data_IF_844567939166
#
_entry.id   IF_844567939166
#
_cell.length_a   1.000
_cell.length_b   1.000
_cell.length_c   1.000
_cell.angle_alpha   90.00
_cell.angle_beta   90.00
_cell.angle_gamma   90.00
#
_symmetry.space_group_name_H-M   'P 1'
#
loop_
_entity.id
_entity.type
_entity.pdbx_description
1 polymer ?
#
# COMPACT_ATOMS: atom_id res chain seq x y z
N UNK A 1 6.47 -2.05 20.87
CA UNK A 1 7.50 -1.05 20.49
C UNK A 1 7.64 0.05 21.01
N UNK A 2 8.88 0.64 20.99
CA UNK A 2 8.61 2.18 21.70
C UNK A 2 8.21 3.21 20.54
N UNK A 3 7.18 4.23 20.34
CA UNK A 3 6.49 5.13 19.68
C UNK A 3 7.49 6.22 19.27
N UNK A 4 7.84 6.34 18.15
CA UNK A 4 8.70 7.90 18.36
C UNK A 4 8.32 8.93 18.71
N UNK A 5 8.74 9.94 19.17
CA UNK A 5 8.34 10.84 19.78
C UNK A 5 8.65 12.12 18.58
N UNK A 6 7.71 13.31 18.37
CA UNK A 6 8.24 14.39 17.76
C UNK A 6 9.29 15.85 18.49
N UNK A 7 10.10 15.45 17.25
CA UNK A 7 11.02 16.80 18.14
C UNK A 7 10.81 18.06 18.68
N UNK A 8 9.92 18.17 18.03
CA UNK A 8 9.16 19.89 18.16
C UNK A 8 7.95 19.79 19.38
N UNK A 9 7.71 18.23 20.16
CA UNK A 9 6.26 18.25 20.59
C UNK A 9 4.88 17.76 19.90
N UNK A 10 4.73 18.14 18.89
CA UNK A 10 3.98 18.10 18.60
C UNK A 10 4.33 17.97 16.60
N UNK A 11 3.17 16.98 16.14
CA UNK A 11 2.92 16.84 15.06
C UNK A 11 2.49 17.64 13.88
N UNK A 12 3.12 17.74 12.72
CA UNK A 12 2.39 19.16 11.79
C UNK A 12 1.69 18.41 10.98
N UNK A 13 1.43 17.03 10.72
CA UNK A 13 0.40 16.49 10.23
C UNK A 13 0.03 15.56 11.31
N UNK A 14 -1.85 15.42 11.13
CA UNK A 14 -2.41 14.60 12.10
C UNK A 14 -3.07 13.24 11.82
N UNK A 15 -2.55 13.25 10.13
CA UNK A 15 -3.26 11.99 9.39
C UNK A 15 -3.06 11.79 8.10
N UNK A 16 -2.69 10.37 7.51
CA UNK A 16 -2.54 10.08 6.51
C UNK A 16 -3.58 9.50 5.42
N UNK A 17 -4.10 9.56 4.45
CA UNK A 17 -5.29 8.88 3.55
C UNK A 17 -4.08 8.37 2.04
N UNK A 18 -4.75 7.60 2.16
CA UNK A 18 -3.37 6.56 0.95
C UNK A 18 -4.38 5.48 0.14
N UNK A 19 -3.66 5.56 -0.72
CA UNK A 19 -4.34 4.76 -2.08
C UNK A 19 -3.41 3.96 -2.72
N UNK A 20 -3.18 2.90 -3.02
CA UNK A 20 -2.20 1.39 -3.32
C UNK A 20 -2.71 -0.03 -2.88
N UNK A 21 -1.95 -0.65 -3.18
CA UNK A 21 -1.76 -1.58 -3.47
C UNK A 21 -2.12 -2.39 -1.87
N UNK A 22 -2.92 -3.29 -1.68
CA UNK A 22 -2.98 -4.01 -0.48
C UNK A 22 -3.04 -5.47 -0.61
N UNK A 23 -2.30 -6.13 -0.20
CA UNK A 23 -1.69 -7.76 -0.70
C UNK A 23 -0.84 -8.51 0.12
N UNK A 24 -0.87 -9.66 -0.33
CA UNK A 24 0.61 -10.22 0.06
C UNK A 24 1.53 -11.21 -0.72
N UNK A 25 2.39 -11.50 -0.40
CA UNK A 25 3.63 -12.03 -1.03
C UNK A 25 4.82 -12.82 -0.45
N UNK A 26 5.37 -13.97 -1.47
CA UNK A 26 6.91 -14.99 -1.17
C UNK A 26 7.62 -14.51 -1.34
N UNK A 27 8.57 -15.21 -0.62
CA UNK A 27 9.83 -14.14 -1.26
C UNK A 27 11.00 -15.75 -1.39
N UNK A 28 11.69 -15.16 -2.61
CA UNK A 28 12.74 -16.01 -2.97
C UNK A 28 13.95 -15.95 -2.52
N UNK A 29 15.35 -16.31 -1.81
CA UNK A 29 16.24 -16.09 -2.35
C UNK A 29 17.15 -17.11 -3.53
N UNK A 30 17.24 -16.58 -4.75
CA UNK A 30 18.00 -17.10 -6.05
C UNK A 30 19.43 -17.66 -5.81
N UNK A 31 19.78 -18.72 -6.37
CA UNK A 31 21.36 -19.23 -6.11
C UNK A 31 21.63 -18.78 -7.25
N UNK A 32 22.99 -17.90 -7.01
CA UNK A 32 23.83 -17.24 -8.60
C UNK A 32 22.95 -15.73 -8.43
N UNK A 33 24.57 -15.31 -9.04
CA UNK A 33 23.96 -13.60 -9.58
C UNK A 33 23.94 -13.62 -11.13
N UNK A 34 23.89 -14.18 -12.01
CA UNK A 34 23.27 -14.10 -13.32
C UNK A 34 21.95 -13.93 -13.36
N UNK A 35 21.54 -13.00 -14.09
CA UNK A 35 20.50 -12.74 -14.39
C UNK A 35 19.08 -13.52 -14.97
N UNK A 36 18.36 -13.65 -14.40
CA UNK A 36 17.07 -14.60 -14.69
C UNK A 36 16.44 -14.82 -16.00
N UNK A 37 17.10 -15.54 -17.11
CA UNK A 37 16.29 -15.34 -18.54
C UNK A 37 15.16 -15.50 -18.42
N UNK A 38 14.28 -15.07 -19.97
CA UNK A 38 12.76 -15.34 -20.04
C UNK A 38 12.22 -16.78 -20.51
N UNK A 39 13.69 -17.97 -20.36
CA UNK A 39 13.23 -19.66 -20.71
C UNK A 39 13.95 -19.94 -19.55
N UNK A 40 14.42 -19.65 -19.04
CA UNK A 40 15.28 -20.03 -17.30
C UNK A 40 14.51 -20.50 -16.20
N UNK A 41 14.69 -21.78 -15.74
CA UNK A 41 14.78 -22.49 -14.77
C UNK A 41 15.94 -21.85 -13.67
N UNK A 42 15.43 -21.49 -12.48
CA UNK A 42 16.30 -20.92 -11.16
C UNK A 42 16.09 -21.66 -9.91
N UNK A 43 17.22 -22.49 -9.70
CA UNK A 43 16.97 -22.81 -7.97
C UNK A 43 16.80 -21.78 -7.41
N UNK A 44 16.19 -21.66 -5.75
CA UNK A 44 15.67 -20.59 -4.88
C UNK A 44 15.36 -21.58 -3.65
N UNK A 45 15.28 -20.69 -2.83
CA UNK A 45 15.13 -20.91 -1.19
C UNK A 45 14.21 -20.13 -0.93
N UNK A 46 12.41 -20.57 -1.05
CA UNK A 46 11.79 -20.38 -0.25
C UNK A 46 12.08 -19.31 1.30
N UNK A 47 12.02 -18.41 1.32
CA UNK A 47 12.07 -17.28 3.00
C UNK A 47 10.91 -17.18 3.83
N UNK A 48 10.98 -17.60 5.19
CA UNK A 48 10.09 -17.65 5.61
C UNK A 48 9.04 -16.41 5.79
N UNK A 49 9.80 -15.09 5.28
CA UNK A 49 9.44 -13.76 5.63
C UNK A 49 7.75 -13.14 4.56
N UNK A 50 6.93 -12.83 4.96
CA UNK A 50 5.81 -12.24 3.99
C UNK A 50 6.56 -10.71 3.65
N UNK A 51 5.98 -10.93 2.12
CA UNK A 51 5.99 -9.48 1.64
C UNK A 51 4.38 -8.65 1.93
N UNK A 52 4.19 -7.68 1.84
CA UNK A 52 3.44 -6.93 1.67
C UNK A 52 3.33 -5.55 0.52
N UNK A 53 1.88 -5.40 0.19
CA UNK A 53 1.74 -4.25 -1.13
C UNK A 53 1.96 -3.34 -0.98
N UNK A 54 2.15 -2.38 -1.18
CA UNK A 54 3.30 -1.04 -1.02
C UNK A 54 2.44 -0.11 -0.37
N UNK A 55 0.87 -0.07 -0.17
CA UNK A 55 0.31 0.53 0.30
C UNK A 55 0.49 0.12 2.18
N UNK A 56 0.05 -1.06 2.23
CA UNK A 56 0.29 -1.80 2.95
C UNK A 56 1.67 -1.57 4.20
N UNK A 57 2.54 -1.82 3.33
CA UNK A 57 3.94 -1.29 4.26
C UNK A 57 3.98 -0.29 4.44
N UNK A 58 3.90 0.40 4.03
CA UNK A 58 3.81 2.22 3.92
C UNK A 58 2.81 2.87 5.32
N UNK A 59 2.20 2.64 5.26
CA UNK A 59 0.99 2.70 6.30
C UNK A 59 1.25 2.17 7.81
N UNK A 60 1.78 0.52 7.48
CA UNK A 60 2.44 0.03 8.66
C UNK A 60 3.36 0.58 9.47
N UNK A 61 4.41 0.83 8.53
CA UNK A 61 5.32 1.84 9.23
C UNK A 61 4.92 2.88 9.98
N UNK A 62 4.28 3.61 9.16
CA UNK A 62 3.75 5.06 10.01
C UNK A 62 2.52 4.75 11.73
N UNK A 63 1.83 3.68 11.30
CA UNK A 63 0.86 3.56 12.05
C UNK A 63 1.61 3.03 13.53
N UNK A 64 2.93 2.39 13.10
CA UNK A 64 3.44 1.00 14.66
C UNK A 64 4.61 2.58 14.60
N UNK A 65 4.75 3.19 13.99
CA UNK A 65 6.04 3.75 14.76
C UNK A 65 5.26 5.50 15.34
N UNK A 66 4.50 5.54 14.70
CA UNK A 66 3.77 6.94 15.37
C UNK A 66 2.84 6.72 16.44
N UNK A 67 1.89 5.39 16.38
CA UNK A 67 0.69 4.99 16.93
C UNK A 67 -0.31 5.37 17.20
N UNK A 68 -1.34 5.09 16.49
CA UNK A 68 -2.71 5.46 16.55
C UNK A 68 -3.31 6.35 17.35
N UNK A 69 -3.22 6.83 18.66
CA UNK A 69 -3.70 7.70 19.09
C UNK A 69 -3.46 8.95 18.97
N UNK A 70 -2.01 9.11 17.75
CA UNK A 70 -1.50 10.62 17.45
C UNK A 70 -1.20 10.81 15.85
N UNK A 71 -1.34 9.75 14.83
CA UNK A 71 -1.46 9.79 14.24
C UNK A 71 -2.65 8.71 13.01
N UNK A 72 -3.45 9.22 12.49
CA UNK A 72 -4.16 7.94 11.94
C UNK A 72 -3.92 8.16 10.26
N UNK A 73 -4.11 6.42 10.41
CA UNK A 73 -3.57 5.97 8.65
C UNK A 73 -5.05 5.12 8.47
N UNK A 74 -5.15 5.60 7.01
CA UNK A 74 -6.71 5.63 6.62
C UNK A 74 -6.20 4.97 4.99
N UNK A 75 -6.05 3.75 4.86
CA UNK A 75 -6.17 3.11 3.60
C UNK A 75 -7.26 3.02 3.12
N UNK A 76 -7.58 3.48 1.86
CA UNK A 76 -8.50 2.99 0.38
C UNK A 76 -8.51 2.46 -0.59
N UNK A 77 -8.51 1.06 -0.56
CA UNK A 77 -8.21 0.17 -1.09
C UNK A 77 -9.09 -1.14 -1.07
N UNK A 78 -8.79 -2.84 -1.69
CA UNK A 78 -9.13 -3.91 -2.00
C UNK A 78 -8.34 -4.71 -1.78
N UNK A 79 -8.84 -5.81 -0.73
CA UNK A 79 -8.82 -7.13 -1.08
C UNK A 79 -9.81 -8.40 -1.50
N UNK A 80 -9.59 -9.19 -1.67
CA UNK A 80 -10.23 -9.94 -2.42
C UNK A 80 -11.17 -10.44 -0.99
N UNK A 81 -11.88 -11.65 -1.14
CA UNK A 81 -13.10 -12.35 -0.50
C UNK A 81 -12.35 -13.72 -0.20
N UNK A 82 -10.89 -13.76 0.57
CA UNK A 82 -10.29 -14.78 0.30
C UNK A 82 -9.64 -14.84 1.81
N UNK A 83 -8.79 -16.01 2.17
CA UNK A 83 -7.82 -15.84 3.64
C UNK A 83 -7.15 -14.96 3.47
N UNK A 84 -6.39 -14.68 2.64
CA UNK A 84 -5.44 -13.34 2.63
C UNK A 84 -5.91 -12.55 2.97
N UNK A 85 -7.18 -11.80 2.23
CA UNK A 85 -7.65 -10.71 2.29
C UNK A 85 -7.93 -10.72 3.93
N UNK A 86 -8.74 -11.43 4.50
CA UNK A 86 -9.27 -11.55 5.63
C UNK A 86 -7.78 -11.62 6.42
N UNK A 87 -7.22 -12.02 6.36
CA UNK A 87 -5.55 -12.04 7.26
C UNK A 87 -5.08 -10.42 7.44
N UNK A 88 -5.26 -10.10 6.11
CA UNK A 88 -4.29 -8.61 5.82
C UNK A 88 -5.12 -7.62 6.53
N UNK A 89 -6.75 -7.73 6.49
CA UNK A 89 -7.63 -7.09 7.25
C UNK A 89 -7.15 -6.93 8.70
N UNK A 90 -7.12 -8.10 9.20
CA UNK A 90 -6.57 -8.16 10.73
C UNK A 90 -5.74 -7.20 11.15
N UNK A 91 -4.16 -7.67 10.36
CA UNK A 91 -3.16 -7.72 10.51
C UNK A 91 -3.45 -5.80 10.26
N UNK A 92 -4.07 -5.13 9.44
CA UNK A 92 -4.21 -3.58 9.45
C UNK A 92 -4.66 -3.15 10.64
N UNK A 93 -5.73 -3.58 10.95
CA UNK A 93 -6.00 -3.19 12.07
C UNK A 93 -5.33 -3.13 13.29
N UNK A 94 -5.00 -4.64 13.58
CA UNK A 94 -3.58 -4.71 14.47
C UNK A 94 -2.96 -3.71 14.76
N UNK A 95 -1.88 -2.92 13.41
CA UNK A 95 -1.04 -2.02 13.50
C UNK A 95 -1.83 -1.00 13.78
N UNK A 96 -2.99 -0.34 13.85
CA UNK A 96 -3.94 0.49 14.35
C UNK A 96 -4.06 1.16 13.22
N UNK A 97 -4.28 0.90 11.88
CA UNK A 97 -4.96 1.24 11.14
C UNK A 97 -6.49 1.26 10.99
N UNK A 98 -7.39 2.86 10.78
CA UNK A 98 -8.57 2.50 9.94
C UNK A 98 -8.74 2.11 8.29
N UNK A 99 -9.65 0.69 8.98
CA UNK A 99 -9.39 -0.04 7.69
C UNK A 99 -10.97 -0.05 6.73
N UNK A 100 -11.98 1.14 7.39
CA UNK A 100 -13.32 1.03 7.37
C UNK A 100 -13.49 1.34 5.39
N UNK A 101 -12.39 1.71 4.68
CA UNK A 101 -11.96 2.47 3.60
C UNK A 101 -11.71 1.03 2.46
N UNK A 102 -11.48 -0.13 3.26
CA UNK A 102 -10.45 -1.22 2.91
C UNK A 102 -12.20 -2.23 2.26
N UNK A 103 -12.53 -1.94 0.92
CA UNK A 103 -13.48 -3.34 0.25
C UNK A 103 -12.55 -4.38 -0.22
N UNK A 104 -13.85 -5.19 0.43
CA UNK A 104 -14.10 -6.85 -0.03
C UNK A 104 -14.08 -7.52 -1.05
N UNK A 105 -13.48 -7.36 -2.13
CA UNK A 105 -14.00 -7.74 -3.51
C UNK A 105 -14.35 -9.20 -3.86
N UNK A 106 -15.64 -9.53 -4.09
CA UNK A 106 -16.53 -11.15 -4.47
C UNK A 106 -16.10 -11.49 -5.84
N UNK A 107 -15.39 -10.67 -6.69
CA UNK A 107 -14.52 -11.16 -8.22
C UNK A 107 -13.14 -10.98 -8.37
N UNK A 108 -12.37 -10.37 -7.24
CA UNK A 108 -11.41 -10.78 -7.86
C UNK A 108 -10.33 -11.07 -6.38
N UNK A 109 -9.14 -12.04 -6.38
CA UNK A 109 -8.86 -12.13 -5.37
C UNK A 109 -7.89 -11.23 -4.73
N UNK A 110 -7.35 -11.16 -3.77
CA UNK A 110 -6.59 -10.26 -2.97
C UNK A 110 -5.24 -10.43 -4.12
N UNK A 111 -4.42 -9.30 -3.45
CA UNK A 111 -3.12 -8.96 -4.49
C UNK A 111 -2.19 -10.07 -4.22
N UNK A 112 -1.50 -10.55 -5.26
CA UNK A 112 -0.69 -11.27 -4.62
C UNK A 112 1.18 -10.81 -5.16
N UNK A 113 1.86 -10.78 -4.90
CA UNK A 113 3.75 -10.56 -4.96
C UNK A 113 4.13 -12.01 -5.07
N UNK A 114 5.24 -11.86 -6.03
CA UNK A 114 6.45 -12.65 -5.61
C UNK A 114 7.72 -11.89 -5.65
N UNK A 115 8.44 -11.85 -4.91
CA UNK A 115 9.64 -11.36 -4.49
C UNK A 115 10.76 -12.11 -4.96
N UNK A 116 11.61 -11.68 -5.48
CA UNK A 116 12.83 -12.72 -5.50
C UNK A 116 14.09 -12.07 -5.30
N UNK A 117 15.15 -12.29 -4.56
CA UNK A 117 16.40 -11.71 -4.70
C UNK A 117 17.79 -12.65 -4.69
N UNK A 118 19.08 -12.03 -5.50
CA UNK A 118 20.16 -12.25 -5.83
C UNK A 118 20.94 -12.55 -4.13
N UNK A 119 21.74 -13.21 -4.37
CA UNK A 119 22.84 -12.98 -3.36
C UNK A 119 23.70 -11.79 -3.08
N UNK A 120 23.74 -10.58 -4.12
CA UNK A 120 24.24 -9.96 -4.11
C UNK A 120 23.35 -8.24 -3.34
N UNK A 121 21.79 -8.66 -3.08
CA UNK A 121 20.78 -8.53 -3.04
C UNK A 121 19.82 -7.76 -3.80
N UNK A 122 20.18 -7.54 -4.76
CA UNK A 122 19.68 -6.95 -5.74
C UNK A 122 17.88 -8.12 -5.96
N UNK A 123 17.73 -7.54 -6.91
CA UNK A 123 16.05 -8.45 -6.73
C UNK A 123 14.75 -7.33 -7.43
N UNK A 124 13.99 -8.11 -7.80
CA UNK A 124 12.45 -7.82 -8.45
C UNK A 124 11.27 -8.57 -7.63
N UNK A 125 10.41 -8.04 -8.28
CA UNK A 125 9.07 -8.50 -7.50
C UNK A 125 8.40 -8.72 -9.04
N UNK A 126 7.34 -10.11 -8.61
CA UNK A 126 6.23 -9.72 -9.69
C UNK A 126 4.65 -9.75 -9.16
N UNK A 127 3.79 -8.82 -9.36
CA UNK A 127 2.84 -8.80 -8.84
C UNK A 127 1.79 -9.59 -9.84
N UNK A 128 0.46 -9.79 -9.51
CA UNK A 128 -0.23 -10.35 -9.96
C UNK A 128 -1.32 -9.37 -10.78
N UNK A 129 -1.76 -9.70 -12.01
CA UNK A 129 -2.60 -8.60 -12.56
C UNK A 129 -4.05 -9.24 -11.92
N UNK A 130 -5.60 -8.51 -12.10
CA UNK A 130 -6.34 -9.24 -11.92
C UNK A 130 -6.84 -9.54 -10.61
N UNK A 131 -6.50 -8.02 -9.48
CA UNK A 131 -7.01 -8.13 -8.25
C UNK A 131 -8.30 -7.44 -7.75
N UNK A 132 -8.29 -7.76 -6.67
CA UNK A 132 -9.44 -6.87 -5.90
C UNK A 132 -8.41 -5.22 -5.76
N UNK A 133 -7.04 -5.33 -5.60
CA UNK A 133 -6.41 -3.63 -5.92
C UNK A 133 -6.54 -3.21 -7.11
N UNK A 134 -6.49 -4.29 -7.85
CA UNK A 134 -6.38 -3.33 -9.53
C UNK A 134 -7.80 -2.89 -9.55
N UNK A 135 -9.21 -3.32 -9.36
CA UNK A 135 -10.58 -2.94 -9.38
C UNK A 135 -10.94 -1.56 -8.44
N UNK A 136 -9.73 -1.01 -7.90
CA UNK A 136 -10.01 0.22 -7.14
C UNK A 136 -10.21 1.29 -8.00
N UNK A 137 -11.38 2.02 -7.61
CA UNK A 137 -12.22 2.92 -8.90
C UNK A 137 -12.19 4.20 -8.01
N UNK A 138 -12.59 5.21 -9.04
CA UNK A 138 -13.04 6.55 -8.73
C UNK A 138 -13.65 6.53 -7.56
N UNK A 139 -15.05 5.69 -7.27
CA UNK A 139 -15.88 5.57 -6.62
C UNK A 139 -15.73 5.49 -5.03
N UNK A 140 -14.74 4.51 -5.18
CA UNK A 140 -14.32 4.34 -3.42
C UNK A 140 -13.36 5.75 -3.03
N UNK A 141 -12.90 6.60 -4.19
CA UNK A 141 -12.33 7.43 -3.34
C UNK A 141 -13.10 8.59 -3.22
N UNK A 142 -14.59 8.69 -4.33
CA UNK A 142 -15.50 9.65 -3.65
C UNK A 142 -16.66 9.29 -2.46
N UNK A 143 -16.44 7.81 -2.77
CA UNK A 143 -17.07 7.58 -1.47
C UNK A 143 -16.42 8.25 -0.11
N UNK A 144 -15.28 7.93 0.26
CA UNK A 144 -14.17 8.16 1.29
C UNK A 144 -14.66 10.08 1.56
N UNK A 145 -14.39 10.38 0.29
CA UNK A 145 -14.59 12.10 0.79
C UNK A 145 -16.24 12.28 0.81
N UNK A 146 -17.03 12.00 0.33
CA UNK A 146 -18.13 12.05 0.56
C UNK A 146 -18.58 11.87 2.41
N UNK A 147 -18.50 10.52 2.80
CA UNK A 147 -18.30 10.18 4.42
C UNK A 147 -17.91 10.36 5.41
N UNK A 148 -16.53 10.34 4.92
CA UNK A 148 -15.81 10.70 5.72
C UNK A 148 -15.81 12.44 6.67
N UNK A 149 -15.59 11.97 8.02
CA UNK A 149 -15.77 13.09 9.16
C UNK A 149 -14.37 13.53 9.10
N UNK A 150 -13.28 13.47 8.56
CA UNK A 150 -12.08 13.67 8.43
C UNK A 150 -11.71 14.96 8.02
N UNK A 151 -11.18 15.90 8.85
CA UNK A 151 -10.74 17.30 8.61
C UNK A 151 -9.69 17.89 7.86
N UNK A 152 -9.45 18.35 6.61
CA UNK A 152 -8.62 18.78 5.58
C UNK A 152 -7.61 19.31 6.58
N UNK A 153 -7.90 19.95 7.59
CA UNK A 153 -6.19 20.11 8.58
C UNK A 153 -5.34 19.33 8.55
N UNK A 154 -4.15 19.23 8.70
CA UNK A 154 -3.13 18.66 8.50
C UNK A 154 -2.74 17.33 8.00
N UNK A 155 -3.73 17.04 7.22
CA UNK A 155 -3.64 16.09 6.00
C UNK A 155 -2.40 15.53 4.82
N UNK A 156 -2.04 14.30 5.21
CA UNK A 156 -1.32 13.98 3.94
C UNK A 156 -2.14 13.11 3.12
N UNK A 157 -2.09 13.19 1.49
CA UNK A 157 -2.72 12.11 0.62
C UNK A 157 -1.36 11.48 0.18
N UNK A 158 -1.66 10.32 0.13
CA UNK A 158 -0.92 9.01 -0.38
C UNK A 158 -1.24 8.37 -1.82
N UNK A 159 -0.60 8.70 -2.87
CA UNK A 159 -1.00 7.95 -3.76
C UNK A 159 0.21 6.71 -4.39
N UNK A 160 0.19 5.77 -4.18
CA UNK A 160 1.22 4.54 -4.54
C UNK A 160 0.87 3.34 -5.68
N UNK A 161 1.80 2.97 -6.15
CA UNK A 161 1.46 2.21 -7.25
C UNK A 161 0.76 0.40 -6.31
N UNK A 162 0.08 -0.67 -8.12
CA UNK A 162 -0.73 -1.62 -7.44
C UNK A 162 -2.26 -1.34 -7.58
N UNK A 163 -2.58 -0.04 -7.76
CA UNK A 163 -3.69 0.45 -7.87
C UNK A 163 -3.83 0.96 -9.49
N UNK A 164 -5.07 1.13 -10.28
CA UNK A 164 -4.84 2.14 -11.43
C UNK A 164 -4.02 3.32 -11.09
N UNK A 165 -3.63 4.12 -12.16
CA UNK A 165 -2.92 5.23 -11.96
C UNK A 165 -3.93 6.30 -12.18
N UNK A 166 -5.08 6.22 -13.14
CA UNK A 166 -6.35 7.51 -12.91
C UNK A 166 -6.86 7.37 -11.17
N UNK A 167 -7.18 6.56 -10.52
CA UNK A 167 -7.38 6.42 -9.54
C UNK A 167 -6.87 7.20 -8.54
N UNK A 168 -5.11 6.82 -8.79
CA UNK A 168 -4.35 7.86 -7.70
C UNK A 168 -4.55 9.26 -7.74
N UNK A 169 -4.36 9.26 -9.22
CA UNK A 169 -4.40 10.95 -9.96
C UNK A 169 -5.76 11.67 -9.07
N UNK A 170 -7.03 11.08 -9.04
CA UNK A 170 -8.47 11.44 -8.81
C UNK A 170 -8.36 11.62 -6.96
N UNK A 171 -7.61 10.74 -6.29
CA UNK A 171 -7.35 10.78 -4.86
C UNK A 171 -6.16 12.39 -4.37
N UNK A 172 -5.01 12.48 -5.23
CA UNK A 172 -4.28 13.57 -5.34
C UNK A 172 -5.09 14.98 -5.90
N UNK A 173 -5.96 14.95 -6.75
CA UNK A 173 -6.98 16.22 -6.93
C UNK A 173 -7.57 16.62 -5.62
N UNK A 174 -7.88 15.68 -4.96
CA UNK A 174 -9.15 16.30 -3.52
C UNK A 174 -7.75 16.29 -2.82
N UNK A 175 -6.90 15.94 -2.71
CA UNK A 175 -5.52 16.42 -1.55
C UNK A 175 -5.20 18.11 -2.00
N UNK A 176 -5.22 18.12 -3.22
CA UNK A 176 -4.83 19.52 -4.07
C UNK A 176 -5.94 20.41 -3.46
N UNK A 177 -7.45 19.84 -3.68
CA UNK A 177 -8.69 21.07 -3.34
C UNK A 177 -8.72 21.56 -1.66
N UNK A 178 -8.18 20.26 -0.98
CA UNK A 178 -8.34 20.09 0.65
C UNK A 178 -7.16 20.90 0.91
N UNK A 179 -5.94 21.72 0.02
CA UNK A 179 -4.69 22.28 0.03
C UNK A 179 -4.05 20.80 1.47
N UNK A 180 -3.82 19.71 0.84
CA UNK A 180 -3.18 18.70 1.86
C UNK A 180 -1.71 18.88 1.22
N UNK A 181 -1.15 17.76 1.90
CA UNK A 181 0.16 17.48 1.16
C UNK A 181 0.06 16.22 0.36
N UNK A 182 0.35 16.41 -0.50
CA UNK A 182 0.25 15.24 -1.65
C UNK A 182 1.75 14.64 -1.99
N UNK A 183 1.77 13.33 -1.33
CA UNK A 183 2.63 12.75 -2.18
C UNK A 183 2.49 11.50 -2.74
N UNK A 184 3.04 11.26 -3.68
CA UNK A 184 3.09 9.96 -4.73
C UNK A 184 3.98 9.71 -5.28
N UNK A 185 4.34 7.83 -5.00
CA UNK A 185 5.49 7.51 -5.73
C UNK A 185 4.90 6.54 -6.92
N UNK A 186 5.63 6.54 -8.20
CA UNK A 186 4.97 6.39 -9.73
C UNK A 186 6.18 5.87 -9.78
N UNK A 187 5.72 4.41 -11.08
CA UNK A 187 6.95 4.07 -12.42
C UNK A 187 7.57 5.02 -13.12
N UNK A 188 8.46 4.57 -13.45
CA UNK A 188 9.16 5.10 -14.68
C UNK A 188 8.49 5.43 -16.21
N UNK A 189 7.47 4.72 -15.96
CA UNK A 189 6.48 4.23 -17.08
C UNK A 189 5.01 5.06 -16.63
N UNK A 190 4.68 5.40 -15.73
CA UNK A 190 3.68 6.59 -15.01
C UNK A 190 4.14 7.76 -14.96
N UNK A 191 5.69 8.27 -15.25
CA UNK A 191 5.90 9.93 -14.80
C UNK A 191 5.36 10.92 -15.94
N UNK A 192 4.70 10.44 -17.08
CA UNK A 192 4.06 11.65 -17.82
C UNK A 192 2.85 11.76 -17.72
N UNK A 193 2.11 10.45 -16.88
CA UNK A 193 0.98 10.85 -16.94
C UNK A 193 0.81 11.51 -15.24
N UNK A 194 1.54 11.64 -14.31
CA UNK A 194 1.22 12.43 -13.33
C UNK A 194 1.71 13.77 -13.14
#
# INVERSE_FOLDING_TARGET
MSVLRAISGSLQYSHIIGTGGIGSGIFFSLEGNDTLGREESRMASLLPYRDYCKLHIILHYISVLLGNEKFECVPIGSVGNDEPGKTLIEEMKQAGMNVDYVKISEEYPTLFSVCYQYPDRDGGNITTLASASSNVSYSDIDQFFSSSAIDAAKEIILAVPEVPVATRIKLLAYGKERSSLNVAAVSSSEIETF
#
